data_IF_867564306937
#
_entry.id   IF_867564306937
#
_cell.length_a   1.000
_cell.length_b   1.000
_cell.length_c   1.000
_cell.angle_alpha   90.00
_cell.angle_beta   90.00
_cell.angle_gamma   90.00
#
_symmetry.space_group_name_H-M   'P 1'
#
loop_
_entity.id
_entity.type
_entity.pdbx_description
1 polymer ?
#
# COMPACT_ATOMS: atom_id res chain seq x y z
N UNK A 1 34.99 -7.65 11.49
CA UNK A 1 34.62 -7.07 9.93
C UNK A 1 34.50 -8.41 9.10
N UNK A 2 33.41 -9.18 8.98
CA UNK A 2 33.02 -10.66 8.18
C UNK A 2 32.78 -10.14 6.73
N UNK A 3 32.80 -9.56 6.06
CA UNK A 3 32.43 -8.72 5.18
C UNK A 3 32.67 -7.45 4.88
N UNK A 4 33.13 -7.07 3.43
CA UNK A 4 33.29 -5.73 3.22
C UNK A 4 32.40 -5.15 2.67
N UNK A 5 31.19 -5.27 2.81
CA UNK A 5 29.59 -4.55 2.05
C UNK A 5 29.11 -3.97 3.24
N UNK A 6 28.27 -2.46 3.05
CA UNK A 6 27.47 -2.22 4.56
C UNK A 6 26.86 -3.45 4.57
N UNK A 7 26.67 -3.20 5.98
CA UNK A 7 25.39 -4.03 6.41
C UNK A 7 24.48 -3.16 7.42
N UNK A 8 23.07 -3.16 6.85
CA UNK A 8 22.13 -2.74 7.68
C UNK A 8 21.31 -4.20 8.54
N UNK A 9 21.43 -4.03 9.80
CA UNK A 9 20.32 -4.72 11.03
C UNK A 9 18.63 -4.19 10.83
N UNK A 10 18.00 -5.29 11.18
CA UNK A 10 16.46 -5.42 10.48
C UNK A 10 16.01 -6.17 11.57
N UNK A 11 15.28 -5.42 12.54
CA UNK A 11 14.31 -6.45 13.74
C UNK A 11 14.17 -5.55 14.80
N UNK A 12 13.28 -5.49 15.74
CA UNK A 12 13.04 -5.31 16.76
C UNK A 12 13.15 -3.80 17.41
N UNK A 13 13.09 -2.93 16.09
CA UNK A 13 13.73 -1.34 16.39
C UNK A 13 12.13 -0.21 16.83
N UNK A 14 12.33 -0.50 18.15
CA UNK A 14 11.05 0.24 18.51
C UNK A 14 10.94 1.66 18.93
N UNK A 15 12.08 2.24 18.93
CA UNK A 15 12.72 3.85 19.52
C UNK A 15 13.89 4.31 19.16
N UNK A 16 14.53 5.20 19.62
CA UNK A 16 15.37 5.64 18.56
C UNK A 16 16.63 5.21 19.78
N UNK A 17 16.37 4.87 20.96
CA UNK A 17 17.12 3.91 22.11
C UNK A 17 17.45 2.74 21.24
N UNK A 18 15.99 2.10 20.62
CA UNK A 18 17.01 0.81 20.29
C UNK A 18 17.56 0.80 18.95
N UNK A 19 17.72 2.15 18.08
CA UNK A 19 18.60 2.38 16.72
C UNK A 19 20.23 2.33 17.60
N UNK A 20 20.28 3.15 18.60
CA UNK A 20 21.43 3.37 19.46
C UNK A 20 22.00 2.09 19.95
N UNK A 21 21.46 1.57 20.58
CA UNK A 21 21.99 -0.18 20.85
C UNK A 21 21.90 -1.13 19.85
N UNK A 22 21.11 -0.98 18.51
CA UNK A 22 21.20 -2.33 17.55
C UNK A 22 22.46 -1.76 16.96
N UNK A 23 23.09 -0.60 16.87
CA UNK A 23 24.53 -0.22 16.60
C UNK A 23 25.45 -0.49 17.12
N UNK A 24 25.59 -0.27 18.67
CA UNK A 24 26.34 -0.38 19.21
C UNK A 24 26.48 -2.05 19.63
N UNK A 25 25.64 -2.75 19.50
CA UNK A 25 25.99 -4.31 19.88
C UNK A 25 26.22 -5.47 19.01
N UNK A 26 25.97 -4.64 17.62
CA UNK A 26 26.05 -5.46 16.12
C UNK A 26 27.85 -4.96 15.39
N UNK A 27 27.59 -3.42 15.78
CA UNK A 27 28.73 -3.13 14.91
C UNK A 27 28.50 -2.81 13.33
N UNK A 28 26.63 -3.02 12.79
CA UNK A 28 26.39 -2.53 11.68
C UNK A 28 26.91 -1.02 11.47
N UNK A 29 26.62 -1.00 9.93
CA UNK A 29 26.76 0.59 9.04
C UNK A 29 25.28 0.96 9.11
N UNK A 30 24.16 0.64 9.18
CA UNK A 30 22.97 1.30 9.23
C UNK A 30 21.87 0.31 10.05
N UNK A 31 21.12 1.31 10.06
CA UNK A 31 19.58 0.57 10.80
C UNK A 31 18.47 0.60 9.94
N UNK A 32 17.54 -0.74 9.69
CA UNK A 32 16.20 -0.91 8.78
C UNK A 32 14.91 -1.10 10.06
N UNK A 33 13.95 -0.06 9.88
CA UNK A 33 12.68 0.01 10.49
C UNK A 33 11.53 -0.47 10.04
N UNK A 34 10.63 -1.54 10.66
CA UNK A 34 9.75 -1.66 9.49
C UNK A 34 8.13 -1.22 10.64
N UNK A 35 7.91 -2.13 11.29
CA UNK A 35 6.36 -2.01 12.10
C UNK A 35 7.16 -0.92 13.21
N UNK A 36 7.68 -0.26 13.80
CA UNK A 36 8.19 1.00 14.95
C UNK A 36 7.87 2.24 13.88
N UNK A 37 8.36 2.11 12.65
CA UNK A 37 7.59 3.79 11.64
C UNK A 37 6.09 3.72 11.58
N UNK A 38 5.43 2.44 11.45
CA UNK A 38 3.69 2.60 11.68
C UNK A 38 3.29 2.51 12.79
N UNK A 39 3.70 2.99 14.06
CA UNK A 39 3.26 3.93 15.34
C UNK A 39 3.75 4.71 15.39
N UNK A 40 4.88 5.33 15.60
CA UNK A 40 5.53 6.46 15.70
C UNK A 40 6.53 6.49 14.32
N UNK A 41 5.63 7.56 13.22
CA UNK A 41 6.72 8.31 12.06
C UNK A 41 7.52 9.09 12.60
N UNK A 42 7.64 9.82 13.80
CA UNK A 42 9.06 10.79 14.45
C UNK A 42 10.03 9.74 15.05
N UNK A 43 10.45 8.35 14.97
CA UNK A 43 10.92 7.15 15.47
C UNK A 43 12.39 8.20 15.58
N UNK A 44 12.67 8.73 14.58
CA UNK A 44 14.16 8.73 13.85
C UNK A 44 14.36 10.26 14.67
N UNK A 45 13.29 11.21 14.97
CA UNK A 45 13.68 12.02 15.68
C UNK A 45 13.79 11.70 17.29
N UNK A 46 13.30 10.76 17.61
CA UNK A 46 13.25 10.17 19.05
C UNK A 46 12.28 10.82 19.70
N UNK A 47 11.00 11.62 19.14
CA UNK A 47 9.66 12.17 19.97
C UNK A 47 8.64 11.18 19.78
N UNK A 48 7.69 11.06 20.60
CA UNK A 48 6.99 10.38 20.48
C UNK A 48 5.15 11.45 20.89
N UNK A 49 5.50 12.17 18.96
CA UNK A 49 4.24 12.72 18.93
C UNK A 49 3.09 12.71 18.96
N UNK A 50 2.05 13.31 19.81
CA UNK A 50 0.36 13.09 19.67
C UNK A 50 0.03 12.19 18.02
N UNK A 51 -0.85 11.54 18.27
CA UNK A 51 -1.03 10.51 17.29
C UNK A 51 -2.07 11.29 15.66
N UNK A 52 -2.52 12.15 16.27
CA UNK A 52 -3.00 13.51 15.63
C UNK A 52 -2.71 14.02 14.62
N UNK A 53 -1.52 14.93 15.17
CA UNK A 53 -0.46 15.26 14.39
C UNK A 53 0.17 14.73 13.51
N UNK A 54 0.53 13.49 13.53
CA UNK A 54 1.40 12.68 12.55
C UNK A 54 0.30 12.30 11.50
N UNK A 55 -1.21 12.11 12.21
CA UNK A 55 -2.59 11.49 10.99
C UNK A 55 -2.74 12.40 10.20
N UNK A 56 -2.70 14.05 10.26
CA UNK A 56 -3.03 15.70 9.60
C UNK A 56 -1.96 15.51 8.58
N UNK A 57 -0.36 15.56 8.93
CA UNK A 57 0.31 15.74 8.34
C UNK A 57 0.55 14.38 7.13
N UNK A 58 0.08 13.33 7.77
CA UNK A 58 0.41 11.80 6.65
C UNK A 58 -1.22 12.14 5.69
N UNK A 59 -1.89 12.56 6.45
CA UNK A 59 -3.37 12.73 5.32
C UNK A 59 -3.83 14.07 4.33
N UNK A 60 -2.70 15.06 4.55
CA UNK A 60 -2.01 16.13 4.08
C UNK A 60 -1.29 15.61 3.02
N UNK A 61 -0.21 14.72 3.02
CA UNK A 61 0.96 14.17 2.36
C UNK A 61 0.21 13.40 1.18
N UNK A 62 -0.86 12.61 1.57
CA UNK A 62 -1.83 11.90 0.57
C UNK A 62 -2.58 12.53 -0.18
N UNK A 63 -3.16 14.09 0.12
CA UNK A 63 -4.07 14.50 -0.86
C UNK A 63 -3.01 15.00 -1.78
N UNK A 64 -1.96 15.82 -1.08
CA UNK A 64 -0.75 15.88 -2.75
C UNK A 64 -0.43 14.95 -3.22
N UNK A 65 -0.20 13.74 -2.82
CA UNK A 65 0.41 12.51 -3.22
C UNK A 65 -0.62 11.30 -3.16
N UNK A 66 -1.86 10.98 -4.08
CA UNK A 66 -2.92 10.48 -3.80
C UNK A 66 -2.10 9.05 -4.18
N UNK A 67 -2.59 7.76 -2.91
CA UNK A 67 -2.25 6.42 -2.93
C UNK A 67 -3.36 5.90 -2.30
N UNK A 68 -3.45 4.19 -2.75
CA UNK A 68 -4.62 3.20 -2.94
C UNK A 68 -4.83 3.68 -1.31
N UNK A 69 -6.51 3.81 -1.23
CA UNK A 69 -7.06 3.99 -0.19
C UNK A 69 -6.98 2.93 1.10
N UNK A 70 -6.54 1.71 0.31
CA UNK A 70 -5.91 -0.19 1.66
C UNK A 70 -4.76 0.62 2.02
N UNK A 71 -3.53 1.34 1.57
CA UNK A 71 -2.73 1.18 2.27
C UNK A 71 -3.01 2.56 2.91
N UNK A 72 -3.41 3.89 2.92
CA UNK A 72 -3.75 4.88 3.69
C UNK A 72 -4.89 4.49 4.97
N UNK A 73 -5.72 3.31 4.99
CA UNK A 73 -6.23 2.91 5.85
C UNK A 73 -5.15 2.22 6.85
N UNK A 74 -4.96 1.34 5.98
CA UNK A 74 -4.03 0.19 6.81
C UNK A 74 -2.71 1.36 7.66
N UNK A 75 -2.38 2.60 7.16
CA UNK A 75 -1.72 3.43 8.15
C UNK A 75 -2.10 3.86 8.97
N UNK A 76 -3.33 4.21 8.93
CA UNK A 76 -4.04 4.82 9.89
C UNK A 76 -4.47 3.86 11.48
N UNK A 77 -4.72 2.77 10.60
CA UNK A 77 -4.98 1.34 11.66
C UNK A 77 -3.98 1.17 12.49
N UNK A 78 -2.25 0.96 11.94
CA UNK A 78 -1.67 0.93 12.83
C UNK A 78 -0.89 2.73 13.61
N UNK A 79 -1.13 3.60 12.91
CA UNK A 79 -1.01 4.82 13.73
C UNK A 79 -1.96 5.10 15.01
N UNK A 80 -2.93 5.08 14.65
CA UNK A 80 -3.61 4.79 15.85
C UNK A 80 -4.34 3.43 16.71
N UNK A 81 -3.59 2.35 16.62
CA UNK A 81 -3.27 0.95 17.21
C UNK A 81 -4.01 1.05 18.90
N UNK A 82 -3.43 1.88 19.43
CA UNK A 82 -4.07 2.07 21.02
C UNK A 82 -5.09 2.84 20.87
N UNK A 83 -5.53 3.84 20.72
CA UNK A 83 -6.78 4.71 20.61
C UNK A 83 -7.78 4.16 19.71
N UNK A 84 -7.62 2.64 19.09
CA UNK A 84 -8.91 2.39 18.24
C UNK A 84 -9.22 1.14 18.95
N UNK A 85 -8.85 0.30 20.17
CA UNK A 85 -8.64 -0.30 21.15
C UNK A 85 -10.29 0.28 21.85
N UNK A 86 -9.77 1.64 22.08
CA UNK A 86 -11.03 2.47 22.91
C UNK A 86 -11.99 3.26 22.67
N UNK A 87 -11.33 3.61 21.50
CA UNK A 87 -12.81 4.01 20.61
C UNK A 87 -13.22 3.14 19.64
N UNK A 88 -14.01 1.77 19.57
CA UNK A 88 -14.13 0.82 19.21
C UNK A 88 -15.15 1.10 17.91
N UNK A 89 -16.15 2.27 18.37
CA UNK A 89 -16.79 3.00 17.08
C UNK A 89 -15.96 3.51 15.96
N UNK A 90 -14.87 4.13 16.40
CA UNK A 90 -13.88 4.80 15.77
C UNK A 90 -13.70 4.19 14.75
N UNK A 91 -13.07 2.65 15.17
CA UNK A 91 -12.39 1.66 14.51
C UNK A 91 -13.39 1.02 13.54
N UNK A 92 -14.94 0.96 14.11
CA UNK A 92 -15.78 0.78 12.56
C UNK A 92 -15.85 1.53 11.47
N UNK A 93 -16.09 2.91 11.97
CA UNK A 93 -16.08 3.54 10.96
C UNK A 93 -15.06 3.75 10.10
N UNK A 94 -13.39 3.73 10.71
CA UNK A 94 -12.54 3.35 9.68
C UNK A 94 -12.45 2.43 8.99
N UNK A 95 -12.65 1.28 8.94
CA UNK A 95 -13.20 -0.16 8.26
C UNK A 95 -14.07 0.18 7.28
N UNK A 96 -15.27 0.73 7.62
CA UNK A 96 -15.96 1.13 6.69
C UNK A 96 -16.06 2.19 5.88
N UNK A 97 -15.15 3.11 6.08
CA UNK A 97 -14.87 3.94 4.74
C UNK A 97 -14.38 4.12 3.84
N UNK A 98 -15.21 4.55 2.50
CA UNK A 98 -15.56 4.08 1.53
C UNK A 98 -14.51 5.25 0.80
N UNK A 99 -14.07 6.51 0.75
CA UNK A 99 -13.63 7.58 0.16
C UNK A 99 -12.29 8.27 0.80
N UNK A 100 -11.93 8.57 0.56
CA UNK A 100 -10.71 9.11 1.45
C UNK A 100 -11.20 10.36 2.09
N UNK A 101 -12.29 10.94 1.81
CA UNK A 101 -12.88 12.03 2.71
C UNK A 101 -13.54 11.63 3.63
N UNK A 102 -13.97 9.91 3.95
CA UNK A 102 -14.36 9.54 5.21
C UNK A 102 -13.59 9.16 5.77
N UNK A 103 -12.35 8.97 5.51
CA UNK A 103 -11.01 8.74 6.21
C UNK A 103 -10.98 9.99 7.07
N UNK A 104 -10.68 10.94 6.38
CA UNK A 104 -10.28 12.48 6.86
C UNK A 104 -11.70 12.56 7.84
N UNK A 105 -12.74 12.25 7.68
CA UNK A 105 -13.90 12.71 8.83
C UNK A 105 -13.58 11.94 9.99
N UNK A 106 -13.35 10.79 9.89
CA UNK A 106 -13.09 9.70 11.31
C UNK A 106 -11.71 10.10 11.42
N UNK A 107 -10.89 10.77 10.79
CA UNK A 107 -9.25 11.31 11.48
C UNK A 107 -10.02 12.72 12.62
N UNK A 108 -10.62 13.56 11.41
CA UNK A 108 -11.08 14.73 12.70
C UNK A 108 -11.86 14.02 13.71
N UNK A 109 -12.59 13.65 13.79
CA UNK A 109 -13.84 12.82 15.11
C UNK A 109 -12.75 12.59 15.86
N UNK A 110 -11.86 11.14 15.59
CA UNK A 110 -10.20 10.76 16.69
C UNK A 110 -9.47 11.62 16.77
N UNK A 111 -9.04 12.51 16.55
CA UNK A 111 -8.55 14.40 16.89
C UNK A 111 -9.14 14.75 17.63
N UNK A 112 -10.46 15.20 17.78
CA UNK A 112 -11.42 15.90 18.44
C UNK A 112 -11.05 15.12 19.79
N UNK A 113 -12.02 14.02 20.18
CA UNK A 113 -11.62 12.76 20.96
C UNK A 113 -11.05 12.73 21.93
N UNK A 114 -9.30 12.66 20.89
CA UNK A 114 -8.26 12.33 21.80
C UNK A 114 -7.66 13.69 22.48
N UNK A 115 -8.38 14.88 21.91
CA UNK A 115 -7.69 16.16 22.04
C UNK A 115 -8.57 16.19 23.23
N UNK A 116 -9.70 15.87 23.68
CA UNK A 116 -10.72 16.51 24.90
C UNK A 116 -9.78 15.80 25.73
N UNK A 117 -9.91 14.16 25.27
CA UNK A 117 -8.97 13.39 26.76
C UNK A 117 -7.73 14.06 27.08
N UNK A 118 -7.15 14.37 26.18
CA UNK A 118 -5.56 15.06 26.41
C UNK A 118 -5.89 16.70 27.10
N UNK A 119 -6.88 17.17 27.36
CA UNK A 119 -7.60 18.38 28.06
C UNK A 119 -7.41 18.14 29.74
N UNK A 120 -7.97 16.57 29.96
CA UNK A 120 -8.42 16.61 31.18
C UNK A 120 -7.53 16.59 32.57
N UNK A 121 -7.86 17.12 33.66
CA UNK A 121 -6.98 16.75 34.32
C UNK A 121 -6.39 15.62 34.93
N UNK A 122 -4.92 14.78 34.62
CA UNK A 122 -4.28 13.85 34.59
C UNK A 122 -4.38 12.73 33.66
N UNK A 123 -4.78 13.34 32.61
CA UNK A 123 -4.53 12.86 31.11
C UNK A 123 -2.75 12.34 30.61
N UNK A 124 -2.30 12.58 31.21
CA UNK A 124 -0.98 12.68 31.14
C UNK A 124 -0.59 11.26 31.74
N UNK A 125 -1.19 10.44 32.28
CA UNK A 125 -0.84 8.78 32.85
C UNK A 125 -1.10 8.03 31.66
N UNK A 126 0.03 6.97 32.26
CA UNK A 126 -0.17 5.95 30.92
C UNK A 126 -1.79 5.29 30.68
N UNK A 127 -2.26 4.40 29.58
CA UNK A 127 -3.58 4.19 29.47
C UNK A 127 -3.22 2.85 29.44
N UNK A 128 -3.95 1.83 30.04
CA UNK A 128 -4.07 0.28 30.17
C UNK A 128 -2.84 -0.65 30.02
N UNK A 129 -1.49 -0.74 30.92
CA UNK A 129 -0.59 -0.95 30.74
C UNK A 129 0.68 -0.80 29.64
N UNK A 130 0.15 0.63 28.85
CA UNK A 130 1.33 1.06 28.44
C UNK A 130 1.85 2.61 28.65
N UNK A 131 2.98 2.55 28.25
CA UNK A 131 4.07 3.20 28.60
C UNK A 131 3.18 4.88 28.40
N UNK A 132 2.80 5.52 27.73
CA UNK A 132 2.23 6.88 27.29
C UNK A 132 0.69 6.80 27.12
N UNK A 133 -0.30 7.82 27.23
CA UNK A 133 -1.67 8.10 26.99
C UNK A 133 -2.03 7.12 25.91
N UNK A 134 -2.84 6.65 25.37
CA UNK A 134 -2.99 5.84 24.14
C UNK A 134 -3.10 7.13 23.00
N UNK A 135 -3.22 8.34 22.89
CA UNK A 135 -3.43 9.25 22.24
C UNK A 135 -1.93 9.74 21.89
N UNK A 136 -0.72 8.71 22.67
CA UNK A 136 0.74 9.65 22.12
C UNK A 136 1.39 8.20 21.01
N UNK A 137 1.88 8.27 20.48
CA UNK A 137 2.45 7.63 19.39
C UNK A 137 3.11 6.58 20.04
N UNK A 138 3.70 5.82 20.29
CA UNK A 138 4.05 4.48 21.02
C UNK A 138 4.44 3.05 20.15
N UNK A 139 5.44 2.64 20.68
CA UNK A 139 5.70 0.83 19.79
C UNK A 139 4.91 0.18 20.27
N UNK A 140 3.77 -0.41 19.38
CA UNK A 140 3.60 -1.57 19.58
C UNK A 140 4.10 -2.86 19.93
N UNK A 141 3.79 -3.27 21.16
CA UNK A 141 4.71 -4.43 21.72
C UNK A 141 3.57 -5.58 21.80
N UNK A 142 3.71 -6.49 20.60
CA UNK A 142 2.72 -7.46 20.39
C UNK A 142 2.95 -8.72 21.81
N UNK A 143 1.84 -8.51 22.46
CA UNK A 143 1.81 -9.62 23.43
C UNK A 143 1.87 -10.92 23.14
N UNK A 144 3.08 -11.79 23.84
CA UNK A 144 3.15 -12.94 23.67
C UNK A 144 2.43 -13.75 24.50
N UNK A 145 1.77 -14.63 24.24
CA UNK A 145 0.71 -15.65 24.39
C UNK A 145 1.67 -16.06 25.27
N UNK A 146 0.73 -17.07 26.24
CA UNK A 146 1.41 -18.55 27.24
C UNK A 146 2.28 -18.68 26.23
N UNK A 147 3.46 -19.12 26.38
CA UNK A 147 4.64 -19.63 25.56
C UNK A 147 4.49 -21.22 25.76
N UNK A 148 3.82 -21.67 26.70
CA UNK A 148 3.24 -23.16 26.34
C UNK A 148 1.88 -23.38 26.05
N UNK A 149 1.19 -22.63 25.60
CA UNK A 149 0.00 -22.84 24.94
C UNK A 149 0.52 -22.73 23.64
N UNK A 150 1.58 -21.79 23.31
CA UNK A 150 2.19 -21.89 21.65
C UNK A 150 2.93 -23.32 21.19
N UNK A 151 3.58 -23.38 22.73
CA UNK A 151 4.43 -24.66 21.62
C UNK A 151 3.35 -25.89 22.08
N UNK A 152 2.60 -25.96 22.83
CA UNK A 152 1.52 -27.01 22.77
C UNK A 152 0.98 -26.98 21.48
N UNK A 153 0.16 -25.71 21.05
CA UNK A 153 -0.39 -25.73 19.74
C UNK A 153 0.52 -25.88 18.64
N UNK A 154 2.16 -25.74 18.27
CA UNK A 154 2.78 -26.15 17.52
C UNK A 154 2.94 -27.76 17.83
N UNK A 155 3.11 -28.48 19.00
CA UNK A 155 3.07 -29.69 18.89
C UNK A 155 1.69 -30.40 18.47
N UNK A 156 0.74 -30.11 18.72
CA UNK A 156 -0.20 -30.27 18.22
C UNK A 156 -0.71 -29.96 16.56
N UNK A 157 0.42 -29.34 16.20
CA UNK A 157 -0.16 -28.93 14.49
C UNK A 157 0.39 -29.68 13.94
N UNK A 158 -1.00 -30.67 13.27
CA UNK A 158 -0.39 -32.12 12.15
C UNK A 158 1.07 -32.16 10.98
N UNK A 159 1.87 -32.81 11.14
CA UNK A 159 3.29 -32.38 10.15
C UNK A 159 2.71 -32.47 8.75
N UNK A 160 3.17 -31.96 8.39
CA UNK A 160 2.72 -31.33 6.74
C UNK A 160 2.72 -32.52 5.87
N UNK A 161 3.65 -34.42 6.58
CA UNK A 161 3.77 -35.44 5.72
C UNK A 161 1.66 -36.01 5.68
N UNK A 162 1.23 -35.28 6.81
CA UNK A 162 0.54 -35.95 6.95
C UNK A 162 -1.12 -35.67 6.14
N UNK A 163 -1.10 -34.62 5.06
CA UNK A 163 -1.45 -34.12 3.71
C UNK A 163 -2.06 -35.06 2.88
N UNK A 164 -1.28 -36.07 2.51
CA UNK A 164 -1.26 -36.78 1.78
C UNK A 164 -1.99 -38.08 1.36
N UNK A 165 -2.65 -38.67 2.84
CA UNK A 165 -3.55 -40.10 2.62
C UNK A 165 -4.64 -40.22 2.02
N UNK A 166 -4.81 -40.62 0.91
CA UNK A 166 -5.45 -40.78 -0.38
C UNK A 166 -6.44 -41.05 0.02
N UNK A 167 -7.34 -41.58 1.17
CA UNK A 167 -8.56 -41.99 0.97
C UNK A 167 -10.01 -40.94 1.47
N UNK A 168 -9.67 -40.18 2.60
CA UNK A 168 -10.77 -39.56 2.79
C UNK A 168 -10.17 -37.71 2.62
N UNK A 169 -9.19 -37.34 2.41
CA UNK A 169 -9.30 -35.99 1.44
C UNK A 169 -9.07 -35.66 -0.08
N UNK A 170 -9.80 -37.06 -0.93
CA UNK A 170 -10.25 -36.88 -2.26
C UNK A 170 -11.07 -35.65 -2.74
N UNK A 171 -10.32 -34.67 -3.50
CA UNK A 171 -10.97 -33.68 -4.45
C UNK A 171 -11.02 -32.39 -3.16
N UNK A 172 -10.44 -32.53 -1.99
CA UNK A 172 -10.17 -31.11 -1.25
C UNK A 172 -8.41 -30.53 -1.65
N UNK A 173 -8.58 -29.15 -1.88
CA UNK A 173 -7.33 -28.71 -1.71
C UNK A 173 -6.67 -28.72 -0.33
N UNK A 174 -4.80 -28.69 -0.61
CA UNK A 174 -4.40 -28.42 0.33
C UNK A 174 -4.72 -27.47 1.49
N UNK A 175 -5.63 -25.86 0.77
CA UNK A 175 -5.65 -25.14 1.93
C UNK A 175 -7.20 -25.13 2.54
N UNK A 176 -7.95 -25.78 1.89
CA UNK A 176 -9.13 -26.95 2.78
C UNK A 176 -9.36 -27.62 3.55
N UNK A 177 -8.37 -28.46 3.52
CA UNK A 177 -8.05 -29.53 4.64
C UNK A 177 -7.00 -29.42 5.76
N UNK A 178 -6.47 -27.82 5.50
CA UNK A 178 -5.74 -26.91 6.63
C UNK A 178 -6.58 -26.47 7.68
N UNK A 179 -8.06 -26.38 6.40
CA UNK A 179 -8.80 -25.40 7.06
C UNK A 179 -9.84 -26.15 8.15
N UNK A 180 -10.32 -27.38 7.61
CA UNK A 180 -10.90 -28.35 7.91
C UNK A 180 -10.19 -28.99 9.34
N UNK A 181 -8.83 -29.67 9.31
CA UNK A 181 -8.11 -29.89 10.80
C UNK A 181 -7.86 -28.43 11.87
N UNK A 182 -7.39 -27.37 11.35
CA UNK A 182 -8.06 -26.24 12.30
C UNK A 182 -9.63 -25.99 13.31
N UNK A 183 -10.40 -26.06 12.07
CA UNK A 183 -12.24 -26.27 12.70
C UNK A 183 -12.52 -27.45 12.45
N UNK A 184 -12.35 -28.21 12.91
CA UNK A 184 -12.56 -29.50 13.04
C UNK A 184 -14.33 -29.54 13.06
N UNK A 185 -14.75 -28.64 13.57
CA UNK A 185 -16.73 -28.44 14.34
C UNK A 185 -17.55 -27.38 13.19
N UNK A 186 -16.19 -27.04 12.15
CA UNK A 186 -16.73 -25.93 11.37
C UNK A 186 -17.52 -26.78 10.11
N UNK A 187 -18.35 -26.70 10.04
CA UNK A 187 -18.94 -27.21 8.75
C UNK A 187 -18.83 -26.30 7.72
N UNK A 188 -17.43 -26.82 6.99
CA UNK A 188 -17.08 -25.98 5.03
C UNK A 188 -18.21 -26.29 4.11
N UNK A 189 -18.55 -27.48 4.76
CA UNK A 189 -19.53 -28.00 3.49
C UNK A 189 -20.88 -26.76 3.44
N UNK A 190 -20.25 -25.46 2.70
CA UNK A 190 -21.38 -24.78 2.51
C UNK A 190 -22.85 -25.53 2.18
N UNK A 191 -23.83 -24.96 3.67
CA UNK A 191 -25.17 -25.35 3.40
C UNK A 191 -25.83 -24.32 2.89
N UNK A 192 -26.37 -24.36 1.57
CA UNK A 192 -27.35 -23.91 0.50
C UNK A 192 -26.53 -23.55 -0.88
N UNK A 193 -25.54 -24.01 -1.29
CA UNK A 193 -25.80 -24.22 -2.62
C UNK A 193 -26.34 -25.41 -3.45
N UNK A 194 -27.49 -25.79 -3.88
CA UNK A 194 -28.09 -26.82 -4.44
C UNK A 194 -27.23 -27.34 -5.58
N UNK A 195 -26.84 -28.73 -5.79
CA UNK A 195 -26.04 -29.42 -6.85
C UNK A 195 -25.49 -28.81 -7.77
N UNK A 196 -24.45 -28.22 -7.95
CA UNK A 196 -24.09 -27.75 -9.25
C UNK A 196 -24.11 -28.43 -10.33
N UNK A 197 -24.59 -27.25 -11.69
CA UNK A 197 -24.67 -27.91 -12.57
C UNK A 197 -23.19 -28.02 -13.45
N UNK A 198 -23.22 -29.50 -13.84
CA UNK A 198 -22.01 -30.06 -14.51
C UNK A 198 -21.90 -29.98 -15.49
N UNK A 199 -20.72 -28.89 -16.36
CA UNK A 199 -20.42 -28.41 -17.56
C UNK A 199 -20.30 -29.78 -18.52
N UNK A 200 -21.21 -30.15 -19.34
CA UNK A 200 -20.77 -31.39 -20.21
C UNK A 200 -19.64 -31.80 -20.81
N UNK A 201 -18.76 -30.51 -21.32
CA UNK A 201 -17.26 -30.82 -21.97
C UNK A 201 -16.55 -31.82 -20.74
N UNK A 202 -16.22 -31.35 -19.81
CA UNK A 202 -15.48 -31.49 -18.36
C UNK A 202 -15.75 -31.69 -16.66
N UNK A 203 -17.27 -31.85 -16.70
CA UNK A 203 -17.61 -31.86 -15.25
C UNK A 203 -17.46 -31.25 -14.39
N UNK A 204 -16.67 -30.02 -14.33
CA UNK A 204 -16.63 -28.67 -14.27
C UNK A 204 -17.75 -28.08 -13.38
N UNK A 205 -17.76 -27.03 -12.67
CA UNK A 205 -19.07 -26.23 -12.51
C UNK A 205 -19.62 -25.46 -13.79
N UNK A 206 -21.08 -25.00 -14.29
CA UNK A 206 -21.35 -24.93 -15.10
C UNK A 206 -21.66 -23.14 -14.34
N UNK A 207 -20.97 -22.24 -15.53
CA UNK A 207 -21.31 -20.59 -15.63
C UNK A 207 -23.04 -20.66 -15.15
N UNK A 208 -24.19 -20.25 -14.24
CA UNK A 208 -25.38 -20.14 -14.03
C UNK A 208 -25.79 -19.02 -15.31
N UNK A 209 -25.38 -18.14 -15.88
CA UNK A 209 -25.64 -17.10 -16.89
C UNK A 209 -24.67 -17.04 -17.92
N UNK A 210 -24.26 -18.45 -18.33
CA UNK A 210 -22.96 -18.65 -19.21
C UNK A 210 -23.88 -18.66 -20.65
N UNK A 211 -23.78 -17.88 -21.27
CA UNK A 211 -24.45 -18.33 -22.90
C UNK A 211 -23.87 -19.03 -23.85
N UNK A 212 -22.68 -20.06 -23.15
CA UNK A 212 -22.37 -21.28 -23.55
C UNK A 212 -23.17 -23.03 -22.57
N UNK A 213 -23.69 -22.42 -21.52
CA UNK A 213 -23.78 -23.54 -20.50
C UNK A 213 -22.76 -24.26 -20.70
N UNK A 214 -21.64 -23.59 -20.46
CA UNK A 214 -20.18 -24.30 -20.09
C UNK A 214 -19.46 -23.34 -18.44
N UNK A 215 -18.59 -24.37 -18.25
CA UNK A 215 -17.74 -23.81 -17.22
C UNK A 215 -16.97 -22.38 -18.11
N UNK A 216 -16.06 -21.88 -17.31
CA UNK A 216 -15.06 -20.77 -17.68
C UNK A 216 -14.21 -21.23 -18.80
N UNK A 217 -13.73 -22.27 -18.67
CA UNK A 217 -12.57 -22.73 -19.21
C UNK A 217 -13.09 -23.24 -20.60
N UNK A 218 -14.07 -24.23 -20.58
CA UNK A 218 -14.50 -24.57 -21.84
C UNK A 218 -15.32 -23.46 -23.00
N UNK A 219 -16.07 -22.47 -22.29
CA UNK A 219 -16.85 -21.40 -22.83
C UNK A 219 -15.63 -20.12 -22.97
N UNK A 220 -14.24 -20.42 -22.82
CA UNK A 220 -13.75 -19.40 -23.32
C UNK A 220 -13.16 -19.68 -24.32
N UNK A 221 -13.01 -21.46 -24.75
CA UNK A 221 -12.30 -22.00 -25.95
C UNK A 221 -13.69 -22.07 -26.95
N UNK A 222 -14.85 -22.37 -26.55
CA UNK A 222 -16.04 -22.15 -27.39
C UNK A 222 -16.12 -20.30 -28.03
N UNK A 223 -16.14 -19.78 -27.00
CA UNK A 223 -16.59 -18.26 -27.55
C UNK A 223 -15.52 -17.88 -28.09
N UNK A 224 -13.93 -17.67 -28.19
CA UNK A 224 -13.06 -17.49 -28.89
C UNK A 224 -13.18 -18.12 -30.44
N UNK A 225 -13.44 -19.52 -30.45
CA UNK A 225 -13.88 -20.39 -31.94
C UNK A 225 -15.23 -19.30 -32.46
N UNK A 226 -16.31 -19.35 -31.80
CA UNK A 226 -17.32 -18.37 -32.50
C UNK A 226 -17.12 -17.03 -32.82
N UNK A 227 -15.98 -16.49 -32.26
CA UNK A 227 -16.45 -15.37 -31.74
C UNK A 227 -17.16 -13.95 -31.01
N UNK A 228 -17.22 -14.80 -29.78
CA UNK A 228 -18.69 -14.44 -29.35
C UNK A 228 -18.58 -14.28 -28.00
N UNK A 229 -19.42 -13.04 -27.25
CA UNK A 229 -18.96 -12.46 -26.02
C UNK A 229 -19.81 -13.68 -25.04
N UNK A 230 -19.00 -13.45 -23.94
CA UNK A 230 -19.94 -13.97 -22.89
C UNK A 230 -19.80 -13.49 -21.49
N UNK A 231 -20.28 -12.39 -21.28
CA UNK A 231 -20.82 -11.52 -19.92
C UNK A 231 -20.43 -12.20 -18.88
N UNK A 232 -21.73 -13.57 -18.04
CA UNK A 232 -21.25 -14.26 -17.14
C UNK A 232 -19.46 -14.95 -17.00
N UNK A 233 -18.87 -14.61 -17.74
CA UNK A 233 -17.32 -15.59 -17.81
C UNK A 233 -16.73 -14.14 -18.07
N UNK A 234 -17.11 -12.69 -18.10
CA UNK A 234 -15.97 -11.31 -18.64
C UNK A 234 -15.33 -11.41 -19.87
N UNK A 235 -15.58 -12.14 -20.69
CA UNK A 235 -15.34 -12.93 -22.08
C UNK A 235 -15.79 -11.75 -23.31
N UNK A 236 -15.20 -11.54 -24.47
CA UNK A 236 -15.51 -10.44 -24.84
C UNK A 236 -14.93 -9.78 -25.86
N UNK A 237 -14.84 -11.44 -26.77
CA UNK A 237 -14.49 -11.31 -28.44
C UNK A 237 -14.29 -10.49 -29.42
N UNK A 238 -16.01 -10.63 -29.23
CA UNK A 238 -16.54 -9.75 -30.86
C UNK A 238 -16.60 -8.13 -30.34
N UNK A 239 -16.97 -7.92 -29.31
CA UNK A 239 -16.54 -6.68 -28.46
C UNK A 239 -15.41 -5.89 -28.94
N UNK A 240 -14.15 -6.89 -28.74
CA UNK A 240 -12.44 -6.49 -28.95
C UNK A 240 -12.47 -6.22 -30.51
N UNK A 241 -12.44 -7.88 -31.09
CA UNK A 241 -12.27 -7.79 -32.68
C UNK A 241 -13.32 -6.30 -33.36
N UNK A 242 -14.42 -5.88 -33.13
CA UNK A 242 -15.03 -5.40 -33.48
C UNK A 242 -14.50 -3.89 -33.21
N UNK A 243 -14.11 -3.44 -31.71
CA UNK A 243 -13.37 -2.06 -31.26
C UNK A 243 -11.60 -1.67 -32.07
N UNK A 244 -11.32 -3.23 -32.38
CA UNK A 244 -9.74 -3.27 -33.35
C UNK A 244 -10.08 -2.58 -34.93
N UNK A 245 -11.34 -3.62 -35.46
CA UNK A 245 -11.82 -2.82 -36.68
C UNK A 245 -11.83 -1.43 -36.88
N UNK A 246 -12.67 -0.69 -35.76
CA UNK A 246 -12.67 0.71 -35.61
C UNK A 246 -11.51 1.42 -35.69
N UNK A 247 -10.86 0.92 -34.89
CA UNK A 247 -9.53 1.79 -34.70
C UNK A 247 -8.43 1.76 -35.91
N UNK A 248 -8.64 0.79 -36.74
CA UNK A 248 -7.93 0.41 -37.90
C UNK A 248 -8.48 1.50 -39.25
N UNK A 249 -9.74 1.34 -39.70
CA UNK A 249 -10.38 2.21 -39.92
C UNK A 249 -9.86 3.50 -40.03
N UNK A 250 -10.14 3.94 -38.37
CA UNK A 250 -9.91 5.43 -38.16
C UNK A 250 -8.57 5.97 -38.40
N UNK A 251 -7.91 4.65 -38.22
CA UNK A 251 -6.19 5.55 -38.96
C UNK A 251 -6.07 5.21 -40.34
N UNK A 252 -6.67 4.42 -40.79
CA UNK A 252 -6.57 4.49 -42.76
C UNK A 252 -7.36 5.79 -42.83
N UNK A 253 -8.60 6.56 -42.01
CA UNK A 253 -8.94 7.47 -42.91
C UNK A 253 -7.82 8.90 -42.30
N UNK A 254 -7.44 8.67 -40.49
CA UNK A 254 -5.99 9.08 -40.73
C UNK A 254 -5.13 9.79 -41.47
N UNK A 255 -4.80 8.65 -41.91
CA UNK A 255 -3.00 8.65 -43.25
C UNK A 255 -3.81 8.87 -44.55
N UNK A 256 -5.20 8.89 -44.69
CA UNK A 256 -5.62 8.84 -46.53
C UNK A 256 -5.98 10.53 -46.43
N UNK A 257 -6.50 11.33 -45.13
CA UNK A 257 -6.15 12.52 -44.47
C UNK A 257 -5.15 13.49 -44.83
N UNK A 258 -4.12 12.72 -43.99
CA UNK A 258 -2.69 13.65 -44.10
C UNK A 258 -2.19 13.41 -45.16
N UNK A 259 -2.56 12.29 -46.43
CA UNK A 259 -2.29 12.28 -47.72
C UNK A 259 -2.34 13.27 -48.69
N UNK A 260 -3.96 13.35 -48.59
CA UNK A 260 -4.70 14.54 -49.21
C UNK A 260 -4.27 15.61 -48.70
N UNK A 261 -4.09 16.45 -47.85
CA UNK A 261 -3.64 17.56 -47.27
C UNK A 261 -1.65 17.75 -48.00
N UNK A 262 -1.08 16.43 -48.23
CA UNK A 262 -0.01 17.09 -48.84
C UNK A 262 0.33 17.25 -50.07
N UNK A 263 -0.96 16.32 -50.69
CA UNK A 263 -1.04 16.17 -51.90
C UNK A 263 -1.28 17.63 -52.71
N UNK A 264 -1.91 18.31 -51.83
CA UNK A 264 -2.85 19.70 -52.27
C UNK A 264 -1.61 20.86 -51.49
N UNK A 265 -0.59 20.42 -51.16
CA UNK A 265 0.28 21.22 -50.70
C UNK A 265 1.43 21.42 -51.56
N UNK A 266 1.96 19.94 -52.24
CA UNK A 266 2.32 20.01 -53.74
C UNK A 266 2.34 20.47 -54.96
N UNK A 267 1.26 21.31 -54.84
CA UNK A 267 0.37 21.46 -56.59
C UNK A 267 0.27 22.73 -56.81
N UNK A 268 0.96 23.39 -55.51
CA UNK A 268 0.85 25.28 -55.51
C UNK A 268 2.30 25.47 -56.05
N UNK A 269 2.87 25.68 -57.71
CA UNK A 269 3.93 26.17 -57.83
C UNK A 269 4.16 27.66 -57.18
N UNK A 270 5.41 27.98 -56.94
CA UNK A 270 6.15 29.47 -56.33
C UNK A 270 6.44 30.19 -57.41
N UNK A 271 5.57 31.06 -57.41
CA UNK A 271 5.85 32.12 -58.54
C UNK A 271 6.95 32.98 -57.87
N UNK A 272 8.13 33.20 -58.40
CA UNK A 272 9.37 33.83 -58.70
C UNK A 272 9.43 35.18 -58.10
N UNK A 273 8.63 36.00 -57.94
CA UNK A 273 8.74 37.31 -58.14
C UNK A 273 8.02 37.92 -56.99
N UNK A 274 8.11 38.06 -55.36
CA UNK A 274 7.76 38.32 -54.87
C UNK A 274 9.02 38.99 -53.37
N UNK A 275 9.64 40.37 -53.00
CA UNK A 275 10.40 40.65 -52.14
C UNK A 275 10.05 41.44 -51.35
N UNK A 276 9.56 40.74 -50.41
CA UNK A 276 9.63 41.27 -48.80
C UNK A 276 9.24 40.26 -47.52
N UNK A 277 10.75 40.36 -46.98
CA UNK A 277 10.49 39.77 -45.52
C UNK A 277 10.78 41.23 -44.64
N UNK A 278 9.50 41.02 -43.87
CA UNK A 278 9.64 41.67 -42.70
C UNK A 278 8.15 42.58 -42.17
N UNK A 279 6.94 42.13 -42.02
CA UNK A 279 6.67 43.02 -40.68
C UNK A 279 5.85 41.98 -39.63
N UNK A 280 5.68 42.36 -38.38
CA UNK A 280 5.26 42.35 -37.01
C UNK A 280 3.61 42.20 -37.06
N UNK A 281 3.36 41.44 -35.98
CA UNK A 281 2.01 41.53 -35.25
C UNK A 281 1.34 40.66 -35.48
N UNK A 282 1.10 39.11 -34.71
CA UNK A 282 0.33 39.22 -33.57
C UNK A 282 -1.10 39.39 -33.57
N UNK A 283 -1.85 38.58 -33.64
CA UNK A 283 -3.17 37.52 -33.00
C UNK A 283 -4.29 36.88 -32.52
N UNK A 284 -3.57 35.97 -31.26
CA UNK A 284 -4.82 34.95 -31.22
C UNK A 284 -5.08 33.95 -31.86
N UNK A 285 -4.81 33.03 -31.12
CA UNK A 285 -6.02 32.17 -29.92
C UNK A 285 -5.45 30.99 -29.90
N UNK A 286 -5.96 29.92 -28.34
CA UNK A 286 -5.66 29.56 -28.11
C UNK A 286 -5.91 28.08 -28.14
N UNK A 287 -5.61 26.86 -28.33
CA UNK A 287 -6.07 25.64 -27.32
C UNK A 287 -5.18 24.58 -27.19
N UNK A 288 -4.52 24.33 -25.61
CA UNK A 288 -4.45 23.04 -24.65
C UNK A 288 -4.56 21.93 -25.49
N UNK A 289 -3.34 21.27 -25.91
CA UNK A 289 -2.79 19.59 -25.70
C UNK A 289 -3.16 19.03 -24.63
N UNK A 290 -4.06 18.54 -24.10
CA UNK A 290 -4.53 17.27 -23.25
C UNK A 290 -3.66 15.82 -24.00
N UNK A 291 -2.67 15.33 -23.23
CA UNK A 291 -2.15 13.84 -23.74
C UNK A 291 -3.05 13.15 -22.66
N UNK A 292 -4.16 12.14 -22.68
CA UNK A 292 -4.87 11.13 -22.40
C UNK A 292 -4.04 9.44 -22.68
N UNK A 293 -2.75 9.40 -21.75
CA UNK A 293 -2.22 8.61 -21.58
C UNK A 293 -2.77 7.44 -20.74
N UNK A 294 -3.78 6.58 -21.44
CA UNK A 294 -4.31 5.70 -20.96
C UNK A 294 -3.46 4.24 -20.54
N UNK A 295 -2.39 4.11 -19.13
CA UNK A 295 -1.74 2.76 -19.16
C UNK A 295 -2.21 1.86 -18.94
N UNK A 296 -2.41 0.50 -19.89
CA UNK A 296 -2.81 -0.43 -19.21
C UNK A 296 -1.52 -0.92 -18.53
N UNK A 297 -2.05 -0.92 -17.15
CA UNK A 297 -1.24 -2.36 -16.30
C UNK A 297 -1.53 -3.83 -16.17
N UNK A 298 -0.64 -4.20 -17.28
CA UNK A 298 -0.40 -5.86 -17.39
C UNK A 298 0.52 -6.32 -16.57
N UNK A 299 0.44 -7.14 -15.03
CA UNK A 299 1.48 -7.43 -14.94
C UNK A 299 1.96 -8.90 -15.39
N UNK A 300 3.27 -8.78 -16.55
CA UNK A 300 3.92 -10.09 -16.51
C UNK A 300 5.32 -10.00 -16.28
N UNK A 301 6.04 -11.56 -15.58
CA UNK A 301 7.19 -11.41 -14.71
C UNK A 301 7.91 -12.76 -16.01
N UNK A 302 9.47 -12.26 -15.94
CA UNK A 302 10.63 -12.75 -16.45
C UNK A 302 11.66 -11.92 -16.64
N UNK A 303 12.79 -11.62 -16.52
CA UNK A 303 13.56 -12.32 -16.34
C UNK A 303 15.18 -12.37 -17.05
N UNK A 304 16.43 -12.53 -16.93
CA UNK A 304 17.48 -12.39 -16.89
C UNK A 304 17.77 -11.41 -18.76
N UNK A 305 18.87 -11.09 -19.03
CA UNK A 305 20.70 -10.98 -18.73
C UNK A 305 21.01 -10.08 -19.73
N UNK A 306 22.43 -9.90 -18.44
CA UNK A 306 23.75 -8.88 -19.02
C UNK A 306 23.49 -8.21 -20.31
N UNK A 307 24.32 -7.12 -19.92
CA UNK A 307 24.65 -5.88 -21.19
C UNK A 307 25.25 -4.56 -20.50
N UNK A 308 26.72 -4.36 -20.85
CA UNK A 308 27.04 -3.15 -19.91
C UNK A 308 27.11 -2.08 -20.35
N UNK A 309 27.97 -1.16 -19.32
CA UNK A 309 27.38 0.96 -19.64
C UNK A 309 28.10 0.96 -20.42
N UNK A 310 28.05 2.86 -20.40
CA UNK A 310 29.30 3.14 -19.71
C UNK A 310 28.48 4.65 -18.94
N UNK A 311 29.37 4.93 -17.58
CA UNK A 311 29.33 5.71 -16.65
C UNK A 311 29.48 7.17 -17.52
N UNK A 312 28.85 8.04 -16.87
CA UNK A 312 29.14 9.88 -16.54
C UNK A 312 28.78 10.26 -15.48
N UNK A 313 29.90 10.85 -15.09
CA UNK A 313 29.52 11.78 -13.51
C UNK A 313 28.81 12.96 -14.05
N UNK A 314 27.94 14.01 -12.92
CA UNK A 314 27.63 15.19 -13.16
C UNK A 314 26.93 15.65 -11.62
N UNK A 315 27.89 16.33 -10.93
CA UNK A 315 28.05 16.89 -10.00
C UNK A 315 27.31 18.01 -10.18
N UNK A 316 26.12 18.14 -8.91
CA UNK A 316 24.99 19.39 -9.51
C UNK A 316 25.41 19.88 -7.55
N UNK A 317 25.53 21.27 -7.67
CA UNK A 317 25.91 21.64 -6.18
C UNK A 317 24.87 22.40 -5.25
N UNK A 318 25.69 22.72 -4.22
CA UNK A 318 25.07 23.19 -2.87
C UNK A 318 24.71 24.33 -3.02
N UNK A 319 23.14 24.36 -2.32
CA UNK A 319 22.95 25.91 -2.17
C UNK A 319 22.33 26.01 -0.56
N UNK A 320 23.77 27.19 -0.21
CA UNK A 320 22.67 27.86 1.20
C UNK A 320 22.24 28.79 1.58
N UNK A 321 21.24 29.50 2.22
CA UNK A 321 20.36 29.63 3.13
C UNK A 321 19.87 31.64 2.73
N UNK A 322 19.73 32.16 2.37
CA UNK A 322 19.35 33.63 1.96
C UNK A 322 18.72 34.04 3.16
N UNK A 323 19.38 34.91 4.03
CA UNK A 323 19.27 35.78 5.31
C UNK A 323 18.48 37.15 4.47
N UNK A 324 17.52 37.19 5.43
CA UNK A 324 16.56 38.51 5.67
C UNK A 324 16.14 38.76 6.81
N UNK A 325 16.27 39.98 7.25
CA UNK A 325 15.88 40.47 8.61
C UNK A 325 14.21 41.10 9.24
N UNK A 326 13.96 40.90 9.98
CA UNK A 326 12.97 41.12 10.81
C UNK A 326 12.33 42.88 10.83
N UNK A 327 11.00 42.74 11.20
CA UNK A 327 10.86 43.96 11.90
C UNK A 327 9.71 43.66 12.80
N UNK A 328 10.23 43.71 14.16
CA UNK A 328 9.14 44.28 15.17
C UNK A 328 8.04 44.02 15.22
N UNK A 329 7.24 43.46 16.25
CA UNK A 329 6.41 43.79 17.30
C UNK A 329 4.86 43.37 17.24
N UNK A 330 4.83 42.81 18.07
CA UNK A 330 2.96 42.54 18.66
C UNK A 330 3.41 41.58 19.48
N UNK A 331 3.00 41.75 20.97
CA UNK A 331 2.85 40.86 22.45
C UNK A 331 1.67 40.16 22.22
N UNK A 332 1.60 38.45 22.04
CA UNK A 332 0.89 38.29 22.67
C UNK A 332 0.74 36.69 23.59
N UNK A 333 1.27 36.59 24.54
CA UNK A 333 1.37 35.60 25.32
C UNK A 333 0.09 34.22 25.26
N UNK A 334 0.58 33.21 24.46
CA UNK A 334 -0.06 32.30 25.18
C UNK A 334 1.08 30.60 25.33
N UNK A 335 1.28 30.56 26.36
CA UNK A 335 2.52 29.29 26.40
C UNK A 335 1.38 27.51 26.97
N UNK A 336 1.97 27.11 25.61
CA UNK A 336 1.66 26.04 25.71
C UNK A 336 2.69 25.10 26.89
N UNK A 337 2.82 23.85 27.44
CA UNK A 337 3.53 23.64 28.26
C UNK A 337 4.01 22.56 27.66
N UNK A 338 5.65 22.74 28.01
CA UNK A 338 7.13 22.16 27.26
C UNK A 338 7.08 20.71 28.21
N UNK A 339 6.40 19.72 27.61
CA UNK A 339 6.71 18.15 28.19
C UNK A 339 7.91 17.92 28.57
N UNK A 340 8.75 17.77 29.86
CA UNK A 340 10.16 17.27 30.32
C UNK A 340 9.85 16.15 29.54
N UNK A 341 11.21 15.44 29.08
CA UNK A 341 11.33 14.53 28.60
C UNK A 341 12.05 13.95 30.42
N UNK A 342 11.34 12.95 30.92
CA UNK A 342 11.70 12.45 31.99
C UNK A 342 12.83 11.47 31.92
N UNK A 343 14.20 11.42 32.77
CA UNK A 343 15.04 10.40 32.66
C UNK A 343 14.90 9.51 33.22
N UNK A 344 14.68 7.88 32.00
CA UNK A 344 14.55 6.70 32.95
C UNK A 344 15.94 6.63 33.50
N UNK A 345 15.89 6.26 34.89
CA UNK A 345 17.22 6.17 35.69
C UNK A 345 17.11 4.68 35.89
N UNK A 346 18.51 4.73 35.53
CA UNK A 346 19.10 2.78 35.20
C UNK A 346 18.60 1.98 36.59
N UNK A 347 17.60 0.91 36.15
CA UNK A 347 17.58 -0.47 36.69
C UNK A 347 18.83 -1.45 36.32
N UNK A 348 19.45 -1.93 37.38
CA UNK A 348 20.60 -3.02 37.02
C UNK A 348 20.17 -4.38 36.47
N UNK A 349 21.35 -5.11 35.85
CA UNK A 349 20.80 -6.13 35.00
C UNK A 349 20.44 -7.50 36.02
N UNK A 350 19.25 -8.21 35.83
CA UNK A 350 19.10 -9.30 36.28
C UNK A 350 20.11 -10.13 35.73
N UNK A 351 21.25 -10.83 36.19
CA UNK A 351 22.11 -12.17 36.25
C UNK A 351 20.68 -13.18 36.06
N UNK A 352 20.68 -13.56 34.38
CA UNK A 352 20.23 -14.98 34.34
C UNK A 352 21.70 -16.27 34.35
N UNK A 353 21.42 -16.91 35.76
CA UNK A 353 22.46 -17.66 35.88
C UNK A 353 22.42 -19.14 34.68
N UNK A 354 22.84 -19.29 34.12
CA UNK A 354 22.75 -20.77 33.38
C UNK A 354 23.92 -21.50 34.22
N UNK A 355 22.72 -22.89 34.39
CA UNK A 355 23.48 -23.79 35.56
C UNK A 355 23.33 -24.81 34.16
N UNK A 356 24.52 -25.32 34.21
CA UNK A 356 25.36 -26.81 33.35
C UNK A 356 24.94 -27.84 34.40
N UNK A 357 24.44 -28.84 33.63
CA UNK A 357 24.87 -30.29 34.22
C UNK A 357 25.95 -30.92 35.24
N UNK A 358 24.87 -31.45 35.90
CA UNK A 358 25.51 -32.85 36.35
C UNK A 358 24.74 -33.97 36.76
#
# INVERSE_FOLDING_TARGET
>A
DSVKIPVFANGNILNLQSVERCMKETGTDGIMTAEGNLHNPALFEGKNPPVWEMADEYLQLVRENPCQLSAVRGHLFKLWHHSLQIHTDMRTALAQGKTFESLVEVSEEMKRRCQEEASKPGADQPTNDLPFPHWICQPYIRPRGDQKEREQANKERPPKRHLNQEGENAGLSRNQIKRRMRYPHKNFLSKGLGPWIACEKCGNPKGLNCVFSLCRACCKVQAHAEKMDCPSHRLWFKTKEERRRLWEEKKRQKQQQENTTNEQEDNTSPDPDNPNNSVKNEDGSLTTQVEEKCEVNGKETQACQHGDGPVLSGKAPVVAPHHQQDPKGAEADDKLPKVKNGDIQDSPPTKVCLLDTD
#
